data_IF_793904887207
#
_entry.id   IF_793904887207
#
_cell.length_a   1.000
_cell.length_b   1.000
_cell.length_c   1.000
_cell.angle_alpha   90.00
_cell.angle_beta   90.00
_cell.angle_gamma   90.00
#
_symmetry.space_group_name_H-M   'P 1'
#
loop_
_entity.id
_entity.type
_entity.pdbx_description
1 polymer ?
#
# COMPACT_ATOMS: atom_id res chain seq x y z
N UNK A 1 -17.70 12.85 -3.02
CA UNK A 1 -17.42 11.35 -2.49
C UNK A 1 -16.33 10.84 -3.50
N UNK A 2 -15.14 10.86 -3.67
CA UNK A 2 -14.35 10.07 -4.56
C UNK A 2 -14.52 8.38 -5.27
N UNK A 3 -14.98 7.98 -5.93
CA UNK A 3 -15.11 7.41 -6.57
C UNK A 3 -13.70 6.30 -6.52
N UNK A 4 -13.60 4.94 -6.09
CA UNK A 4 -12.49 4.12 -6.35
C UNK A 4 -12.36 4.13 -7.94
N UNK A 5 -10.90 4.30 -7.99
CA UNK A 5 -10.11 4.20 -9.29
C UNK A 5 -10.07 2.97 -9.32
N UNK A 6 -9.92 2.57 -11.02
CA UNK A 6 -9.74 0.94 -11.28
C UNK A 6 -8.42 0.66 -10.56
N UNK A 7 -7.26 1.66 -10.70
CA UNK A 7 -5.86 1.13 -10.38
C UNK A 7 -5.97 0.92 -9.16
N UNK A 8 -6.52 1.26 -7.87
CA UNK A 8 -6.87 1.73 -6.67
C UNK A 8 -6.58 -0.12 -5.69
N UNK A 9 -7.06 -1.00 -6.75
CA UNK A 9 -6.97 -1.97 -5.81
C UNK A 9 -7.15 -3.58 -7.15
N UNK A 10 -7.01 -4.11 -6.90
CA UNK A 10 -7.08 -5.56 -7.31
C UNK A 10 -8.23 -6.60 -6.91
N UNK A 11 -8.45 -7.64 -7.75
CA UNK A 11 -8.87 -9.20 -7.07
C UNK A 11 -7.91 -9.88 -7.14
N UNK A 12 -7.06 -10.31 -5.94
CA UNK A 12 -6.52 -11.59 -6.00
C UNK A 12 -7.34 -12.75 -5.24
N UNK A 13 -7.55 -13.85 -5.80
CA UNK A 13 -8.51 -15.20 -5.36
C UNK A 13 -9.57 -14.94 -4.64
N UNK A 14 -10.30 -13.53 -5.36
CA UNK A 14 -11.85 -13.38 -4.38
C UNK A 14 -11.41 -12.52 -2.80
N UNK A 15 -10.50 -12.09 -2.89
CA UNK A 15 -9.36 -10.76 -1.75
C UNK A 15 -9.24 -9.83 -2.65
N UNK A 16 -10.38 -8.61 -2.19
CA UNK A 16 -10.26 -7.37 -2.18
C UNK A 16 -8.32 -6.67 -2.12
N UNK A 17 -7.79 -6.55 -3.03
CA UNK A 17 -6.06 -6.19 -2.20
C UNK A 17 -6.09 -4.44 -2.94
N UNK A 18 -5.54 -3.89 -1.42
CA UNK A 18 -5.34 -2.48 -2.36
C UNK A 18 -4.00 -2.52 -2.79
N UNK A 19 -3.78 -1.63 -3.42
CA UNK A 19 -2.54 -1.02 -4.27
C UNK A 19 -2.03 0.49 -3.55
N UNK A 20 -0.52 0.19 -3.76
CA UNK A 20 -0.03 1.39 -2.75
C UNK A 20 -0.44 2.93 -3.09
N UNK A 21 -1.69 2.99 -4.21
CA UNK A 21 -1.84 4.36 -5.11
C UNK A 21 -2.90 4.44 -4.34
N UNK A 22 -3.74 3.35 -3.58
CA UNK A 22 -5.08 3.82 -2.57
C UNK A 22 -4.04 4.19 -1.35
N UNK A 23 -3.52 3.46 -1.17
CA UNK A 23 -2.22 3.97 0.28
C UNK A 23 -2.15 4.91 0.37
N UNK A 24 -1.68 5.50 -0.93
CA UNK A 24 -0.89 6.67 -0.80
C UNK A 24 -2.16 8.22 -0.84
N UNK A 25 -3.16 7.74 -1.32
CA UNK A 25 -4.51 8.66 -1.95
C UNK A 25 -4.75 8.79 -0.31
N UNK A 26 -4.94 7.66 0.80
CA UNK A 26 -4.73 7.91 2.13
C UNK A 26 -4.27 9.08 2.58
N UNK A 27 -3.32 9.10 2.11
CA UNK A 27 -2.30 10.07 2.86
C UNK A 27 -1.36 9.99 4.08
N UNK A 28 -1.66 8.72 4.45
CA UNK A 28 -1.13 8.01 5.69
C UNK A 28 -0.81 6.68 6.21
N UNK A 29 0.64 6.49 6.88
CA UNK A 29 0.28 5.17 7.02
C UNK A 29 -0.43 4.83 7.97
N UNK A 30 -1.26 3.10 7.83
CA UNK A 30 -2.33 3.20 8.90
C UNK A 30 -1.39 2.21 10.00
N UNK A 31 -0.39 1.93 10.05
CA UNK A 31 0.48 1.48 11.17
C UNK A 31 0.15 -0.27 11.15
N UNK A 32 -0.64 -0.89 10.11
CA UNK A 32 -0.91 -2.52 9.96
C UNK A 32 0.09 -3.22 9.38
N UNK A 33 1.05 -2.93 8.25
CA UNK A 33 1.90 -3.45 7.87
C UNK A 33 1.53 -4.14 6.35
N UNK A 34 1.01 -3.47 5.65
CA UNK A 34 0.29 -3.27 4.80
C UNK A 34 1.33 -3.51 3.49
N UNK A 35 0.91 -4.87 2.40
CA UNK A 35 1.89 -5.89 1.64
C UNK A 35 2.24 -4.83 0.77
N UNK A 36 1.93 -4.04 0.01
CA UNK A 36 1.65 -2.23 -0.79
C UNK A 36 1.99 -1.46 -0.28
N UNK A 37 2.51 -0.95 0.99
CA UNK A 37 2.71 0.31 1.54
C UNK A 37 3.60 1.06 0.61
N UNK A 38 3.61 2.39 0.68
CA UNK A 38 4.40 3.17 0.24
C UNK A 38 5.11 4.01 1.09
N UNK A 39 4.76 4.13 2.48
CA UNK A 39 5.47 4.86 3.27
C UNK A 39 6.63 3.70 4.50
N UNK A 40 6.88 2.76 3.36
CA UNK A 40 8.21 2.06 4.62
C UNK A 40 7.85 1.89 5.44
N UNK A 41 6.47 1.19 5.76
CA UNK A 41 5.92 0.87 7.24
C UNK A 41 6.23 1.78 8.32
N UNK A 42 6.53 2.87 7.73
CA UNK A 42 6.78 3.97 9.16
C UNK A 42 6.02 4.32 11.00
N UNK A 43 4.70 3.96 10.71
CA UNK A 43 3.62 3.60 11.80
C UNK A 43 3.49 2.48 12.09
N UNK A 44 4.57 1.74 11.49
CA UNK A 44 4.27 0.40 12.34
C UNK A 44 5.02 -0.36 13.53
N UNK A 45 5.11 -0.40 14.50
CA UNK A 45 5.63 -0.92 15.58
C UNK A 45 6.98 -1.53 15.49
N UNK A 46 8.43 -1.14 15.29
CA UNK A 46 9.85 -2.00 15.18
C UNK A 46 9.36 -3.64 15.70
N UNK A 47 8.74 -4.53 16.50
CA UNK A 47 8.42 -5.20 16.83
C UNK A 47 7.52 -6.25 15.99
N UNK A 48 6.66 -5.86 14.99
CA UNK A 48 5.87 -6.16 13.72
C UNK A 48 6.65 -5.92 12.60
N UNK A 49 7.57 -4.89 12.95
CA UNK A 49 8.06 -4.46 11.10
C UNK A 49 9.50 -5.75 11.04
N UNK A 50 10.13 -6.24 11.90
CA UNK A 50 11.18 -7.02 11.73
C UNK A 50 10.26 -8.53 11.26
N UNK A 51 9.12 -8.66 11.47
CA UNK A 51 8.70 -9.95 10.86
C UNK A 51 8.06 -9.60 9.66
N UNK A 52 7.90 -8.40 8.96
CA UNK A 52 7.06 -8.23 8.06
C UNK A 52 7.95 -8.09 6.54
N UNK A 53 7.51 -8.92 5.32
CA UNK A 53 8.18 -8.95 3.92
C UNK A 53 7.83 -7.33 3.81
N UNK A 54 9.40 -7.20 2.78
CA UNK A 54 9.12 -5.96 2.29
C UNK A 54 8.17 -5.52 1.86
N UNK A 55 7.65 -4.45 1.99
CA UNK A 55 6.68 -4.15 0.54
C UNK A 55 6.93 -4.11 -0.62
N UNK A 56 5.58 -4.70 -1.64
CA UNK A 56 5.68 -4.69 -2.78
C UNK A 56 5.15 -3.49 -3.55
N UNK A 57 5.40 -3.19 -4.78
CA UNK A 57 5.10 -2.66 -5.59
C UNK A 57 4.20 -2.80 -6.55
N UNK A 58 2.82 -2.60 -7.05
CA UNK A 58 1.98 -3.57 -7.84
C UNK A 58 2.32 -3.02 -9.31
N UNK A 59 2.46 -1.95 -8.89
CA UNK A 59 3.36 -0.78 -10.35
C UNK A 59 4.58 -1.00 -11.12
N UNK A 60 5.42 -1.53 -9.50
CA UNK A 60 6.62 -1.68 -9.98
C UNK A 60 7.56 -0.46 -10.01
N UNK A 61 6.82 0.85 -9.29
CA UNK A 61 7.11 2.02 -8.98
C UNK A 61 6.59 2.69 -7.62
N UNK A 62 6.91 3.48 -6.91
CA UNK A 62 6.22 4.30 -6.05
C UNK A 62 5.12 5.25 -6.68
N UNK A 63 3.91 5.60 -6.23
CA UNK A 63 2.91 6.37 -6.06
C UNK A 63 3.10 7.71 -6.45
N UNK A 64 3.31 8.61 -6.98
CA UNK A 64 4.27 9.76 -7.36
C UNK A 64 5.26 9.87 -7.76
N UNK A 65 5.80 9.05 -8.12
CA UNK A 65 7.61 9.22 -8.92
C UNK A 65 6.95 9.17 -10.32
N UNK A 66 6.36 10.77 -10.59
CA UNK A 66 6.33 10.71 -12.48
C UNK A 66 7.12 11.50 -12.27
N UNK A 67 8.25 11.16 -13.34
CA UNK A 67 8.98 12.32 -13.91
C UNK A 67 7.53 12.70 -15.27
#
# INVERSE_FOLDING_TARGET
MSQLQDDEFYMDKGLFVLTERFLWRRGYCCGNGCRHCPFDYESVPPRTKENLEPPVFYFGNHPGENS
#
